data_IF_162011001173
#
_entry.id   IF_162011001173
#
_cell.length_a   1.000
_cell.length_b   1.000
_cell.length_c   1.000
_cell.angle_alpha   90.00
_cell.angle_beta   90.00
_cell.angle_gamma   90.00
#
_symmetry.space_group_name_H-M   'P 1'
#
loop_
_entity.id
_entity.type
_entity.pdbx_description
1 polymer ?
#
# COMPACT_ATOMS: atom_id res chain seq x y z
N UNK A 1 -6.18 -22.01 -10.86
CA UNK A 1 -6.79 -20.85 -9.96
C UNK A 1 -5.92 -19.49 -10.38
N UNK A 2 -6.69 -18.38 -11.15
CA UNK A 2 -6.07 -17.50 -12.27
C UNK A 2 -5.55 -16.51 -11.05
N UNK A 3 -5.60 -16.32 -9.98
CA UNK A 3 -5.43 -14.99 -9.56
C UNK A 3 -4.78 -15.35 -7.84
N UNK A 4 -4.20 -16.58 -8.11
CA UNK A 4 -3.71 -17.58 -6.76
C UNK A 4 -2.10 -16.52 -6.38
N UNK A 5 -1.58 -15.98 -7.25
CA UNK A 5 -0.59 -15.07 -7.20
C UNK A 5 -0.67 -13.18 -7.19
N UNK A 6 -1.67 -13.09 -7.41
CA UNK A 6 -2.16 -11.82 -7.12
C UNK A 6 -2.39 -10.98 -5.87
N UNK A 7 -2.57 -12.29 -4.66
CA UNK A 7 -2.66 -11.58 -3.21
C UNK A 7 -1.06 -12.09 -2.73
N UNK A 8 -0.12 -12.04 -3.91
CA UNK A 8 1.59 -12.10 -2.62
C UNK A 8 1.88 -10.37 -2.40
N UNK A 9 1.16 -9.52 -2.60
CA UNK A 9 1.35 -7.99 -2.99
C UNK A 9 1.34 -7.98 -0.63
N UNK A 10 0.25 -8.72 -0.34
CA UNK A 10 -0.31 -8.70 0.64
C UNK A 10 1.10 -8.66 1.78
N UNK A 11 2.30 -9.47 1.21
CA UNK A 11 3.37 -10.03 2.23
C UNK A 11 4.21 -8.90 2.58
N UNK A 12 3.93 -7.66 2.01
CA UNK A 12 4.53 -6.93 2.07
C UNK A 12 4.46 -5.84 3.36
N UNK A 13 3.20 -6.27 3.92
CA UNK A 13 2.65 -6.16 5.41
C UNK A 13 3.69 -6.94 6.31
N UNK A 14 4.48 -7.77 6.05
CA UNK A 14 5.33 -9.12 6.69
C UNK A 14 6.61 -8.12 6.96
N UNK A 15 7.12 -7.25 6.27
CA UNK A 15 8.23 -6.84 5.90
C UNK A 15 8.55 -5.79 7.72
N UNK A 16 8.31 -6.46 8.56
CA UNK A 16 8.55 -6.29 9.45
C UNK A 16 10.13 -5.42 10.10
N UNK A 17 10.80 -6.18 9.49
CA UNK A 17 11.74 -5.29 9.82
C UNK A 17 12.62 -3.99 9.35
N UNK A 18 11.30 -3.54 8.36
CA UNK A 18 11.33 -2.30 8.14
C UNK A 18 10.23 -1.24 8.29
N UNK A 19 10.66 -0.12 8.65
CA UNK A 19 9.35 1.41 9.39
C UNK A 19 8.50 1.47 8.65
N UNK A 20 8.75 1.97 7.10
CA UNK A 20 7.67 2.11 6.20
C UNK A 20 8.36 1.36 4.54
N UNK A 21 7.77 0.91 3.67
CA UNK A 21 8.03 0.37 2.66
C UNK A 21 6.46 0.78 1.45
N UNK A 22 7.33 1.74 0.60
CA UNK A 22 6.72 2.08 -1.01
C UNK A 22 6.86 0.41 -1.79
N UNK A 23 5.41 -0.06 -2.07
CA UNK A 23 5.21 -0.66 -2.79
C UNK A 23 4.90 0.17 -4.44
N UNK A 24 5.62 -0.75 -5.42
CA UNK A 24 5.57 -0.10 -6.76
C UNK A 24 5.42 -1.38 -7.23
N UNK A 25 4.45 -1.11 -8.30
CA UNK A 25 4.07 -2.13 -9.15
C UNK A 25 5.49 -2.37 -10.17
N UNK A 26 5.47 -3.67 -10.77
CA UNK A 26 6.96 -3.55 -11.89
C UNK A 26 6.62 -2.95 -12.88
N UNK A 27 5.22 -2.64 -13.41
CA UNK A 27 4.74 -1.58 -14.99
C UNK A 27 5.07 -0.09 -14.48
N UNK A 28 5.60 0.33 -13.31
CA UNK A 28 5.87 1.48 -13.07
C UNK A 28 7.29 2.28 -13.23
N UNK A 29 7.52 3.43 -13.48
CA UNK A 29 8.79 4.07 -13.55
C UNK A 29 9.28 5.10 -12.50
N UNK A 30 9.77 5.35 -11.42
CA UNK A 30 9.84 6.61 -10.62
C UNK A 30 10.80 7.35 -11.55
N UNK A 31 9.55 8.89 -12.58
CA UNK A 31 11.05 9.61 -13.16
C UNK A 31 11.68 10.68 -12.25
N UNK A 32 11.62 10.93 -11.09
CA UNK A 32 11.95 11.99 -10.26
C UNK A 32 12.29 10.88 -8.77
N UNK A 33 13.17 12.09 -7.94
CA UNK A 33 13.04 11.32 -6.62
C UNK A 33 11.86 11.29 -5.95
N UNK A 34 11.03 10.46 -4.87
CA UNK A 34 9.75 10.15 -4.16
C UNK A 34 10.21 10.17 -3.09
N UNK A 35 11.08 10.52 -2.53
CA UNK A 35 11.71 10.21 -0.33
C UNK A 35 10.51 10.31 0.02
N UNK A 36 9.94 12.17 -0.03
CA UNK A 36 8.49 12.03 0.41
C UNK A 36 7.60 10.93 0.69
N UNK A 37 7.77 10.20 -0.17
CA UNK A 37 6.39 9.19 0.11
C UNK A 37 6.70 8.29 1.42
N UNK A 38 7.79 8.27 1.54
CA UNK A 38 8.26 7.33 3.09
C UNK A 38 7.49 8.18 4.24
N UNK A 39 7.66 9.60 4.45
CA UNK A 39 6.63 10.34 5.36
C UNK A 39 5.69 10.40 5.51
N UNK A 40 4.22 9.61 4.55
CA UNK A 40 3.58 9.23 4.64
C UNK A 40 3.22 8.07 5.87
N UNK A 41 1.82 7.90 5.96
CA UNK A 41 1.38 7.54 7.21
C UNK A 41 1.05 6.14 7.19
N UNK A 42 0.09 5.01 8.15
CA UNK A 42 0.03 3.79 8.29
C UNK A 42 0.11 3.07 6.79
N UNK A 43 -0.96 3.64 6.54
CA UNK A 43 -1.23 3.32 4.93
C UNK A 43 -1.48 4.72 4.21
N UNK A 44 -0.89 4.75 2.74
CA UNK A 44 -1.53 5.94 1.97
C UNK A 44 -1.69 5.28 0.71
N UNK A 45 -2.60 5.63 -0.51
CA UNK A 45 -2.58 5.33 -1.83
C UNK A 45 -3.26 6.09 -2.36
N UNK A 46 -3.32 6.09 -4.25
CA UNK A 46 -3.04 7.06 -5.39
C UNK A 46 -4.19 6.95 -5.21
N UNK A 47 -5.42 7.93 -5.32
CA UNK A 47 -6.43 7.36 -5.91
C UNK A 47 -7.29 7.77 -7.45
N UNK A 48 -7.63 7.12 -8.25
CA UNK A 48 -7.77 6.39 -9.53
C UNK A 48 -9.28 7.52 -9.75
N UNK A 49 -10.21 7.73 -8.57
CA UNK A 49 -11.20 8.29 -8.80
C UNK A 49 -11.75 8.60 -7.35
N UNK A 50 -12.48 9.19 -6.63
CA UNK A 50 -12.83 9.59 -5.53
C UNK A 50 -13.42 8.75 -4.86
N UNK A 51 -13.34 7.45 -5.39
CA UNK A 51 -14.19 6.40 -4.42
C UNK A 51 -13.23 4.93 -4.54
N UNK A 52 -12.12 5.34 -5.33
CA UNK A 52 -11.07 4.28 -5.79
C UNK A 52 -9.87 4.44 -5.73
N UNK A 53 -9.18 3.86 -5.05
CA UNK A 53 -7.76 3.65 -4.75
C UNK A 53 -7.05 2.93 -5.51
N UNK A 54 -5.87 3.24 -6.37
CA UNK A 54 -4.74 2.29 -7.31
C UNK A 54 -4.10 1.96 -6.39
N UNK A 55 -3.30 0.29 -6.11
CA UNK A 55 -3.11 -0.69 -5.74
C UNK A 55 -1.35 -0.61 -6.69
N UNK A 56 -0.84 0.06 -7.61
CA UNK A 56 -0.01 -0.18 -8.16
C UNK A 56 0.97 0.96 -7.51
N UNK A 57 0.82 2.04 -6.84
CA UNK A 57 1.72 2.50 -5.75
C UNK A 57 0.76 2.84 -4.50
N UNK A 58 1.46 2.15 -3.54
CA UNK A 58 0.81 2.60 -2.00
C UNK A 58 2.35 2.51 -1.45
N UNK A 59 1.86 3.45 0.10
CA UNK A 59 3.02 3.62 0.85
C UNK A 59 2.14 2.31 2.25
N UNK A 60 3.23 2.13 2.65
CA UNK A 60 2.76 1.10 4.06
C UNK A 60 3.72 1.40 5.78
N UNK A 61 2.97 1.07 6.85
CA UNK A 61 3.40 0.51 7.43
C UNK A 61 3.34 -0.90 7.88
N UNK A 62 4.72 -1.33 7.62
CA UNK A 62 4.67 -2.96 7.87
C UNK A 62 4.30 -3.56 9.33
N UNK A 63 3.37 -4.57 9.51
CA UNK A 63 2.45 -4.67 10.40
C UNK A 63 2.55 -6.40 10.63
N UNK A 64 3.12 -7.02 11.15
CA UNK A 64 2.40 -8.86 11.35
C UNK A 64 0.78 -8.71 11.69
N UNK A 65 0.51 -8.35 12.52
CA UNK A 65 -0.99 -7.90 13.00
C UNK A 65 -1.90 -7.60 12.17
N UNK A 66 -1.87 -6.32 11.25
CA UNK A 66 -2.22 -6.45 9.68
C UNK A 66 -1.99 -7.27 8.94
N UNK A 67 -0.98 -7.99 8.53
CA UNK A 67 -0.57 -9.05 7.52
C UNK A 67 -1.44 -10.29 8.19
N UNK A 68 -1.23 -10.79 9.14
CA UNK A 68 -2.48 -11.92 9.89
C UNK A 68 -4.08 -11.16 9.35
N UNK A 69 -4.46 -10.46 10.02
CA UNK A 69 -5.75 -9.54 9.89
C UNK A 69 -5.80 -10.08 8.42
N UNK A 70 -5.46 -9.56 7.74
CA UNK A 70 -5.98 -9.50 5.98
C UNK A 70 -5.80 -10.70 5.99
N UNK A 71 -5.02 -12.38 6.35
CA UNK A 71 -4.98 -13.33 5.70
C UNK A 71 -6.43 -14.34 6.36
N UNK A 72 -6.92 -13.51 7.52
CA UNK A 72 -8.28 -13.99 8.08
C UNK A 72 -9.45 -13.59 7.40
N UNK A 73 -9.13 -12.32 6.72
CA UNK A 73 -10.06 -11.84 5.82
C UNK A 73 -10.28 -12.87 4.40
N UNK A 74 -8.91 -13.18 4.06
CA UNK A 74 -9.20 -14.52 3.06
C UNK A 74 -10.10 -15.76 2.89
N UNK A 75 -9.77 -16.04 4.45
CA UNK A 75 -9.95 -17.50 4.57
C UNK A 75 -11.61 -17.14 5.11
N UNK A 76 -11.89 -16.19 5.67
CA UNK A 76 -13.94 -16.40 5.85
C UNK A 76 -14.50 -15.29 4.08
N UNK A 77 -13.42 -15.47 3.11
CA UNK A 77 -13.68 -14.92 1.80
C UNK A 77 -14.55 -13.60 2.10
N UNK A 78 -13.70 -12.04 2.54
CA UNK A 78 -13.76 -10.86 2.10
C UNK A 78 -14.33 -10.75 0.78
N UNK A 79 -15.39 -10.00 0.60
CA UNK A 79 -15.77 -9.56 -0.55
C UNK A 79 -14.59 -8.56 -1.44
N UNK A 80 -14.48 -8.97 -2.82
CA UNK A 80 -12.74 -8.82 -3.27
C UNK A 80 -13.65 -8.95 -4.73
N UNK A 81 -14.34 -7.56 -5.14
CA UNK A 81 -15.11 -7.45 -6.63
C UNK A 81 -14.14 -8.25 -7.93
N UNK A 82 -12.71 -7.53 -7.98
CA UNK A 82 -11.95 -8.14 -9.15
C UNK A 82 -11.28 -9.61 -8.77
N UNK A 83 -11.30 -10.21 -7.74
CA UNK A 83 -10.69 -11.17 -7.40
C UNK A 83 -9.29 -11.46 -7.16
N UNK A 84 -8.42 -9.53 -7.25
CA UNK A 84 -6.97 -9.70 -7.07
C UNK A 84 -6.72 -9.12 -5.91
N UNK A 85 -5.69 -8.36 -5.93
CA UNK A 85 -4.88 -7.11 -4.80
C UNK A 85 -5.88 -6.35 -4.81
N UNK A 86 -6.01 -5.28 -5.79
CA UNK A 86 -6.95 -4.22 -6.15
C UNK A 86 -8.32 -4.51 -5.37
N UNK A 87 -8.76 -5.27 -5.76
CA UNK A 87 -10.29 -5.64 -5.07
C UNK A 87 -10.29 -5.20 -3.75
N UNK A 88 -9.44 -6.33 -3.18
CA UNK A 88 -8.97 -6.91 -1.75
C UNK A 88 -8.69 -5.91 -1.13
N UNK A 89 -7.72 -4.94 -1.42
CA UNK A 89 -7.51 -4.06 -0.55
C UNK A 89 -8.33 -2.79 -0.72
N UNK A 90 -8.59 -2.33 -1.57
CA UNK A 90 -9.88 -1.76 -1.62
C UNK A 90 -11.13 -1.72 -0.87
N UNK A 91 -11.84 -3.20 -0.30
CA UNK A 91 -12.56 -3.87 0.46
C UNK A 91 -12.07 -3.98 2.20
N UNK A 92 -10.83 -3.72 2.24
CA UNK A 92 -10.16 -4.20 3.50
C UNK A 92 -9.70 -2.44 4.19
N UNK A 93 -9.64 -1.51 3.73
CA UNK A 93 -8.72 -0.46 3.61
C UNK A 93 -9.68 0.67 3.17
N UNK A 94 -11.41 0.24 3.55
CA UNK A 94 -12.51 1.06 2.73
C UNK A 94 -12.79 2.32 3.56
N UNK A 95 -12.09 2.64 4.83
CA UNK A 95 -12.33 3.86 5.51
C UNK A 95 -11.40 4.96 5.24
N UNK A 96 -10.05 4.54 4.06
CA UNK A 96 -9.16 5.03 3.70
C UNK A 96 -9.75 6.33 2.65
N UNK A 97 -10.88 6.16 2.45
CA UNK A 97 -11.88 7.45 1.88
C UNK A 97 -11.78 8.68 2.77
N UNK A 98 -12.07 8.36 4.17
CA UNK A 98 -11.96 9.21 5.25
C UNK A 98 -11.00 9.63 5.67
N UNK A 99 -9.91 9.28 5.45
CA UNK A 99 -8.68 9.83 5.66
C UNK A 99 -8.16 10.83 4.66
N UNK A 100 -7.21 12.11 5.68
CA UNK A 100 -6.75 13.38 5.08
C UNK A 100 -5.86 12.66 3.83
N UNK A 101 -5.68 14.33 2.81
CA UNK A 101 -5.00 13.94 1.75
C UNK A 101 -3.36 13.54 2.40
N UNK A 102 -2.27 12.94 1.72
CA UNK A 102 -1.14 13.08 2.16
C UNK A 102 -0.51 15.07 1.59
N UNK A 103 -0.07 15.52 2.23
CA UNK A 103 0.65 16.58 1.89
C UNK A 103 2.12 16.62 1.69
N UNK A 104 3.44 16.69 1.35
CA UNK A 104 4.55 16.74 1.22
C UNK A 104 4.94 17.86 1.71
N UNK A 105 5.87 17.41 2.96
CA UNK A 105 6.58 18.90 3.62
C UNK A 105 7.53 19.26 2.19
N UNK A 106 7.25 20.75 2.46
CA UNK A 106 8.12 21.65 1.53
C UNK A 106 9.67 21.35 1.20
N UNK A 107 10.09 21.01 2.21
CA UNK A 107 11.48 20.64 2.20
C UNK A 107 11.38 18.98 2.29
N UNK A 108 12.65 18.72 0.83
CA UNK A 108 12.70 17.77 0.29
C UNK A 108 13.53 17.31 1.38
N UNK A 109 12.98 16.20 1.78
CA UNK A 109 13.77 15.22 2.79
C UNK A 109 15.63 14.66 2.67
N UNK A 110 16.08 15.18 3.84
CA UNK A 110 17.36 14.33 3.43
C UNK A 110 17.84 13.51 4.38
N UNK A 111 16.70 13.17 5.16
CA UNK A 111 16.70 12.19 5.74
C UNK A 111 16.69 10.68 5.40
N UNK A 112 16.52 10.41 3.98
CA UNK A 112 17.27 9.12 3.21
C UNK A 112 17.88 10.11 2.43
N UNK A 113 19.36 9.56 2.57
CA UNK A 113 20.67 9.59 1.93
C UNK A 113 20.68 8.99 0.64
N UNK A 114 20.19 7.71 0.53
CA UNK A 114 20.29 7.02 -0.61
C UNK A 114 21.57 5.88 -0.11
N UNK A 115 21.84 5.42 1.17
CA UNK A 115 23.02 4.85 1.84
C UNK A 115 21.86 3.69 2.66
N UNK A 116 21.57 2.94 1.87
CA UNK A 116 20.82 1.74 2.23
C UNK A 116 21.58 0.27 2.85
#
# INVERSE_FOLDING_TARGET
NRFKLSLNKLYAWSLSNYDRVVMLDADNLFLKNTDELFQCGQFCAVFINPCIFHTGLFVLQPSMDVFKAMLRELEVKRDNPDGADQGFLVSYFSDLLNQPLFSPPDNRTTLLTGHF
#
